data_IF_132458148588
#
_entry.id   IF_132458148588
#
_cell.length_a   1.000
_cell.length_b   1.000
_cell.length_c   1.000
_cell.angle_alpha   90.00
_cell.angle_beta   90.00
_cell.angle_gamma   90.00
#
_symmetry.space_group_name_H-M   'P 1'
#
loop_
_entity.id
_entity.type
_entity.pdbx_description
1 polymer ?
#
# COMPACT_ATOMS: atom_id res chain seq x y z
N UNK A 1 4.60 5.49 8.22
CA UNK A 1 4.86 4.83 8.64
C UNK A 1 6.41 4.52 7.68
N UNK A 2 7.18 5.54 7.78
CA UNK A 2 8.35 4.96 7.09
C UNK A 2 9.28 3.72 6.80
N UNK A 3 9.58 3.17 5.81
CA UNK A 3 10.35 1.84 5.45
C UNK A 3 9.32 0.74 6.25
N UNK A 4 8.25 0.93 6.36
CA UNK A 4 7.47 -0.46 6.88
C UNK A 4 7.42 -1.54 5.84
N UNK A 5 7.73 -2.48 5.68
CA UNK A 5 7.06 -3.65 5.28
C UNK A 5 5.68 -3.70 4.36
N UNK A 6 5.58 -4.33 3.26
CA UNK A 6 4.39 -4.41 2.52
C UNK A 6 3.31 -4.95 3.39
N UNK A 7 3.36 -5.95 3.99
CA UNK A 7 2.66 -6.36 4.75
C UNK A 7 1.98 -6.12 5.98
N UNK A 8 1.96 -5.19 6.60
CA UNK A 8 1.57 -3.85 7.63
C UNK A 8 0.87 -2.93 6.78
N UNK A 9 1.49 -2.42 5.42
CA UNK A 9 0.57 -1.58 4.71
C UNK A 9 -0.78 -2.57 4.12
N UNK A 10 -0.65 -3.54 4.03
CA UNK A 10 -2.03 -4.48 3.38
C UNK A 10 -2.74 -4.90 4.96
N UNK A 11 -2.62 -5.00 5.83
CA UNK A 11 -3.19 -5.27 7.03
C UNK A 11 -3.63 -3.83 7.78
N UNK A 12 -2.95 -2.79 7.54
CA UNK A 12 -3.85 -1.63 7.58
C UNK A 12 -4.72 -0.89 6.90
N UNK A 13 -4.50 -1.50 5.57
CA UNK A 13 -5.95 -0.88 4.50
C UNK A 13 -6.52 -1.68 4.80
N UNK A 14 -6.40 -2.95 4.66
CA UNK A 14 -7.39 -4.08 5.08
C UNK A 14 -8.48 -3.73 6.09
N UNK A 15 -7.81 -3.47 7.67
CA UNK A 15 -8.41 -2.87 8.77
C UNK A 15 -9.76 -1.66 8.27
N UNK A 16 -9.23 -0.60 7.56
CA UNK A 16 -9.67 -0.04 7.04
C UNK A 16 -10.81 0.37 5.89
N UNK A 17 -10.95 -0.59 5.19
CA UNK A 17 -10.86 -1.05 3.71
C UNK A 17 -13.02 -0.75 3.46
N UNK A 18 -13.25 0.71 3.60
CA UNK A 18 -14.17 1.05 3.38
C UNK A 18 -14.09 2.37 2.66
N UNK A 19 -15.27 2.58 2.12
CA UNK A 19 -15.04 4.35 0.91
C UNK A 19 -14.75 4.99 2.13
N UNK A 20 -15.43 5.33 3.68
CA UNK A 20 -15.09 6.18 4.48
C UNK A 20 -14.04 5.88 5.39
N UNK A 21 -13.53 4.84 5.49
CA UNK A 21 -12.52 4.60 6.25
C UNK A 21 -11.20 5.08 5.92
N UNK A 22 -10.98 4.79 3.84
CA UNK A 22 -10.08 5.05 3.46
C UNK A 22 -10.29 6.20 2.85
N UNK A 23 -11.06 7.28 2.62
CA UNK A 23 -11.09 8.91 2.28
C UNK A 23 -11.29 9.27 3.84
N UNK A 24 -10.71 9.16 5.35
CA UNK A 24 -10.17 9.62 5.91
C UNK A 24 -8.66 9.75 6.18
N UNK A 25 -8.21 8.69 5.62
CA UNK A 25 -6.20 8.19 5.50
C UNK A 25 -5.74 9.43 4.96
N UNK A 26 -4.48 9.83 5.48
CA UNK A 26 -3.37 10.36 4.89
C UNK A 26 -2.43 9.50 4.76
N UNK A 27 -1.53 8.58 3.65
CA UNK A 27 -0.44 7.93 4.23
C UNK A 27 0.64 8.78 3.98
N UNK A 28 1.48 8.71 5.22
CA UNK A 28 3.28 9.04 4.94
C UNK A 28 4.00 8.29 5.16
N UNK A 29 4.12 7.72 4.37
CA UNK A 29 4.84 6.07 3.81
C UNK A 29 5.82 6.14 2.90
N UNK A 30 6.52 5.31 2.55
CA UNK A 30 6.99 4.59 1.42
C UNK A 30 5.61 4.94 -0.05
N UNK A 31 6.34 5.46 -1.16
CA UNK A 31 5.88 5.57 -1.84
C UNK A 31 4.95 4.35 -2.58
N UNK A 32 3.73 4.21 -2.52
CA UNK A 32 2.77 2.45 -3.30
C UNK A 32 3.28 2.04 -4.35
N UNK A 33 3.29 3.07 -5.48
CA UNK A 33 3.52 2.99 -6.64
C UNK A 33 4.93 1.92 -6.82
N UNK A 34 5.84 1.99 -5.98
CA UNK A 34 6.91 1.63 -6.12
C UNK A 34 7.24 -0.18 -5.68
N UNK A 35 6.05 -0.20 -4.63
CA UNK A 35 5.50 -1.53 -4.84
C UNK A 35 5.39 -2.54 -5.40
N UNK A 36 4.45 -1.59 -6.79
CA UNK A 36 3.05 -1.86 -7.90
C UNK A 36 4.41 -2.26 -9.08
N UNK A 37 5.56 -1.49 -9.29
CA UNK A 37 6.66 -1.11 -9.61
C UNK A 37 7.67 -2.46 -9.64
N UNK A 38 7.92 -2.51 -8.75
CA UNK A 38 9.24 -3.55 -8.14
C UNK A 38 8.44 -5.06 -8.38
N UNK A 39 7.65 -5.32 -8.81
CA UNK A 39 6.74 -6.73 -7.98
C UNK A 39 5.86 -7.18 -9.21
N UNK A 40 5.75 -8.00 -9.81
CA UNK A 40 4.46 -8.85 -10.84
C UNK A 40 3.13 -8.67 -10.10
N UNK A 41 2.53 -7.93 -10.60
CA UNK A 41 0.85 -7.57 -10.69
C UNK A 41 0.12 -9.09 -9.89
N UNK A 42 0.37 -9.78 -10.25
CA UNK A 42 0.01 -11.84 -10.10
C UNK A 42 0.55 -11.83 -8.91
N UNK A 43 1.53 -11.40 -8.29
CA UNK A 43 2.09 -11.54 -6.81
C UNK A 43 1.32 -10.40 -5.49
N UNK A 44 1.47 -9.58 -6.25
CA UNK A 44 0.96 -8.44 -5.44
C UNK A 44 -0.50 -8.60 -4.98
N UNK A 45 -1.72 -9.25 -5.83
CA UNK A 45 -2.86 -9.45 -5.75
C UNK A 45 -3.01 -10.86 -4.53
N UNK A 46 -2.06 -11.88 -4.86
CA UNK A 46 -2.66 -13.01 -3.95
C UNK A 46 -2.23 -12.34 -3.13
N UNK A 47 -0.99 -11.78 -2.76
CA UNK A 47 -0.32 -11.44 -1.07
C UNK A 47 -0.83 -10.46 -0.72
N UNK A 48 -0.79 -8.96 -1.42
CA UNK A 48 -1.46 -7.82 -1.08
C UNK A 48 -2.52 -7.14 -1.68
N UNK A 49 -3.36 -7.70 -1.96
CA UNK A 49 -4.39 -7.11 -2.95
C UNK A 49 -5.15 -5.92 -2.27
N UNK A 50 -5.21 -5.27 -1.31
CA UNK A 50 -5.18 -4.04 -0.68
C UNK A 50 -4.90 -3.30 -1.59
N UNK A 51 -2.56 -3.43 -0.85
CA UNK A 51 -1.83 -2.56 -1.53
C UNK A 51 -2.09 -2.60 -3.20
N UNK A 52 -2.27 -3.50 -4.11
CA UNK A 52 -2.31 -3.58 -5.14
C UNK A 52 -3.62 -2.75 -5.91
N UNK A 53 -4.85 -2.67 -5.00
CA UNK A 53 -5.69 -2.05 -5.51
C UNK A 53 -5.70 -0.82 -5.24
N UNK A 54 -5.04 -0.22 -3.83
CA UNK A 54 -5.41 1.28 -4.09
C UNK A 54 -4.12 1.67 -3.90
N UNK A 55 -2.82 1.23 -4.68
CA UNK A 55 -1.58 2.07 -5.21
C UNK A 55 -1.99 2.70 -6.59
N UNK A 56 -2.55 2.36 -7.86
CA UNK A 56 -2.94 3.31 -8.80
C UNK A 56 -4.24 4.13 -8.44
N UNK A 57 -4.81 4.44 -7.52
CA UNK A 57 -5.47 5.68 -6.91
C UNK A 57 -5.18 6.73 -6.04
N UNK A 58 -4.25 6.16 -5.38
CA UNK A 58 -3.44 7.12 -4.55
C UNK A 58 -2.74 8.30 -5.46
N UNK A 59 -2.90 9.81 -5.17
CA UNK A 59 -2.24 10.74 -5.39
C UNK A 59 -0.88 10.74 -4.74
N UNK A 60 -0.09 11.02 -4.96
CA UNK A 60 1.42 10.76 -4.71
C UNK A 60 2.39 11.70 -4.33
N UNK A 61 2.83 12.94 -3.26
CA UNK A 61 3.49 13.96 -3.39
C UNK A 61 4.56 13.60 -2.75
N UNK A 62 5.85 13.01 -3.82
CA UNK A 62 7.60 13.01 -2.97
C UNK A 62 7.71 13.86 -2.25
N UNK A 63 8.60 13.46 -1.00
CA UNK A 63 8.72 14.20 0.01
C UNK A 63 10.32 14.68 -0.27
N UNK A 64 11.23 15.57 -0.42
CA UNK A 64 12.01 15.76 0.09
C UNK A 64 13.06 15.03 0.32
N UNK A 65 14.14 14.33 0.05
CA UNK A 65 14.92 13.17 0.27
C UNK A 65 15.57 14.13 1.60
N UNK A 66 15.72 12.96 3.04
CA UNK A 66 16.32 13.28 4.21
C UNK A 66 18.19 13.32 3.96
N UNK A 67 18.46 14.61 4.03
CA UNK A 67 20.02 15.12 4.36
C UNK A 67 20.34 14.32 5.19
N UNK A 68 19.99 13.96 6.37
CA UNK A 68 20.33 13.34 7.48
C UNK A 68 20.92 11.50 7.25
N UNK A 69 19.41 11.23 6.31
CA UNK A 69 19.27 9.57 6.23
C UNK A 69 18.93 9.39 4.46
N UNK A 70 19.98 9.72 3.41
CA UNK A 70 19.87 9.68 2.40
C UNK A 70 19.14 8.32 1.54
N UNK A 71 19.63 7.35 2.08
CA UNK A 71 19.25 5.90 1.26
C UNK A 71 18.12 5.27 2.43
N UNK A 72 17.95 5.66 3.30
CA UNK A 72 16.80 5.46 4.17
C UNK A 72 15.53 6.33 3.41
N UNK A 73 15.62 7.90 4.10
CA UNK A 73 14.00 8.52 3.47
C UNK A 73 14.15 9.09 1.80
N UNK A 74 14.43 8.53 0.55
CA UNK A 74 14.56 8.69 -0.29
C UNK A 74 13.18 8.38 -1.14
N UNK A 75 12.44 7.63 -1.06
CA UNK A 75 11.19 7.38 -1.16
C UNK A 75 9.85 7.40 -0.31
N UNK A 76 10.21 8.32 0.41
CA UNK A 76 8.61 8.63 1.37
C UNK A 76 7.93 9.71 0.34
N UNK A 77 6.43 9.33 0.34
CA UNK A 77 5.67 10.06 -0.29
C UNK A 77 4.24 10.45 0.88
N UNK A 78 3.76 11.72 0.43
CA UNK A 78 2.20 12.07 1.41
C UNK A 78 1.16 11.58 0.27
N UNK A 79 0.21 10.44 0.43
CA UNK A 79 -0.30 9.67 -0.42
C UNK A 79 -1.76 9.93 0.25
N UNK A 80 -2.80 10.57 -0.74
CA UNK A 80 -4.08 10.61 -0.14
C UNK A 80 -4.87 10.01 -1.20
N UNK A 81 -6.46 9.70 -1.28
CA UNK A 81 -7.15 8.89 -2.30
C UNK A 81 -8.18 10.20 -2.13
N UNK A 82 -8.60 10.17 -3.52
CA UNK A 82 -10.07 10.96 -4.01
C UNK A 82 -11.14 10.77 -2.99
N UNK A 83 -12.09 11.39 -3.07
CA UNK A 83 -13.45 10.80 -2.35
C UNK A 83 -13.82 9.71 -3.61
N UNK A 84 -13.58 8.74 -3.23
CA UNK A 84 -14.46 7.56 -4.23
C UNK A 84 -15.63 6.79 -3.75
N UNK A 85 -16.58 7.17 -4.25
CA UNK A 85 -18.28 6.53 -3.57
C UNK A 85 -18.36 5.21 -4.56
N UNK A 86 -17.24 4.44 -5.38
CA UNK A 86 -17.82 3.46 -5.87
C UNK A 86 -17.63 2.02 -4.37
N UNK A 87 -19.05 1.63 -4.33
CA UNK A 87 -19.23 0.70 -3.21
C UNK A 87 -18.22 -0.75 -3.86
N UNK A 88 -18.24 -1.34 -5.22
CA UNK A 88 -17.73 -2.19 -5.29
C UNK A 88 -16.48 -2.20 -5.39
N UNK A 89 -15.52 -1.23 -5.28
CA UNK A 89 -14.16 -0.97 -4.88
C UNK A 89 -13.37 -1.44 -3.65
N UNK A 90 -14.44 -0.89 -2.68
CA UNK A 90 -14.52 -1.56 -1.60
C UNK A 90 -15.05 -3.01 -0.96
N UNK A 91 -15.39 -3.47 -1.49
CA UNK A 91 -15.50 -4.89 -1.52
C UNK A 91 -14.15 -6.11 -0.67
N UNK A 92 -14.01 -6.27 0.12
CA UNK A 92 -13.15 -7.39 0.46
C UNK A 92 -13.83 -9.27 -0.27
N UNK A 93 -14.95 -9.04 -0.53
CA UNK A 93 -15.42 -10.19 -1.06
C UNK A 93 -14.40 -10.46 -2.15
N UNK A 94 -14.06 -12.31 -1.83
CA UNK A 94 -13.37 -12.32 -3.58
C UNK A 94 -11.57 -11.82 -2.73
N UNK A 95 -10.98 -11.39 -2.37
CA UNK A 95 -9.94 -11.32 -2.11
C UNK A 95 -9.37 -12.36 -0.56
N UNK A 96 -8.16 -12.70 -1.58
CA UNK A 96 -7.24 -13.41 -0.66
C UNK A 96 -7.53 -12.95 0.73
N UNK A 97 -7.63 -14.23 1.97
CA UNK A 97 -6.74 -14.01 3.10
C UNK A 97 -5.51 -13.70 2.98
N UNK A 98 -5.02 -12.95 4.00
CA UNK A 98 -3.83 -12.08 4.02
C UNK A 98 -3.13 -13.00 5.05
N UNK A 99 -2.13 -13.97 4.41
CA UNK A 99 -1.06 -14.53 5.24
C UNK A 99 0.45 -14.06 5.30
N UNK A 100 0.69 -14.07 6.77
CA UNK A 100 2.15 -13.87 6.87
C UNK A 100 2.99 -14.54 6.53
N UNK A 101 3.13 -15.74 5.87
CA UNK A 101 4.11 -16.78 5.66
C UNK A 101 4.57 -16.75 4.25
N UNK A 102 4.35 -15.43 3.76
CA UNK A 102 4.95 -14.93 2.51
C UNK A 102 6.55 -13.97 2.92
N UNK A 103 7.65 -14.57 2.99
CA UNK A 103 9.02 -13.35 3.19
C UNK A 103 8.87 -12.19 2.29
N UNK A 104 9.59 -11.05 2.97
CA UNK A 104 9.56 -9.91 1.99
C UNK A 104 10.12 -9.85 0.95
N UNK A 105 10.90 -10.98 0.44
CA UNK A 105 11.73 -11.42 -0.67
C UNK A 105 10.83 -12.34 -1.64
N UNK A 106 9.47 -12.71 -1.40
CA UNK A 106 9.20 -13.92 -2.21
C UNK A 106 9.36 -15.16 -2.24
N UNK A 107 9.89 -15.34 -0.87
CA UNK A 107 10.34 -17.07 -1.07
C UNK A 107 9.91 -17.58 0.16
N UNK A 108 8.90 -18.86 0.34
CA UNK A 108 8.25 -19.82 0.97
C UNK A 108 9.02 -20.16 2.14
N UNK A 109 8.65 -19.41 3.22
CA UNK A 109 9.58 -20.36 5.07
C UNK A 109 8.72 -21.26 5.08
#
# INVERSE_FOLDING_TARGET
MPHCGIGLYERFLRANWSGGGMGRIILVANAMAAYVESKPMRILEARTPCVARIAPRLHSFMLPPSTKFPGAFNNIALQTLDDDNDEHTWSLAGLPEYSDEYGEDGEVR
#
